data_IF_232318412978
#
_entry.id   IF_232318412978
#
_cell.length_a   1.000
_cell.length_b   1.000
_cell.length_c   1.000
_cell.angle_alpha   90.00
_cell.angle_beta   90.00
_cell.angle_gamma   90.00
#
_symmetry.space_group_name_H-M   'P 1'
#
loop_
_entity.id
_entity.type
_entity.pdbx_description
1 polymer ?
#
# COMPACT_ATOMS: atom_id res chain seq x y z
N UNK A 1 -9.14 2.65 28.69
CA UNK A 1 -7.78 2.32 28.93
C UNK A 1 -6.59 3.47 28.58
N UNK A 2 -5.97 4.08 29.85
CA UNK A 2 -4.88 4.94 30.05
C UNK A 2 -4.13 5.27 28.64
N UNK A 3 -3.81 5.76 27.61
CA UNK A 3 -2.93 5.56 26.35
C UNK A 3 -2.00 6.09 27.54
N UNK A 4 -1.12 5.14 27.30
CA UNK A 4 0.75 5.97 27.90
C UNK A 4 1.32 6.44 26.75
N UNK A 5 1.60 7.47 27.02
CA UNK A 5 2.50 8.74 25.66
C UNK A 5 3.81 8.20 26.55
N UNK A 6 4.33 7.56 25.05
CA UNK A 6 5.71 7.08 25.67
C UNK A 6 6.45 8.60 24.99
N UNK A 7 7.35 9.24 26.01
CA UNK A 7 7.80 10.59 25.54
C UNK A 7 9.32 9.91 24.68
N UNK A 8 9.74 10.96 23.46
CA UNK A 8 9.94 10.44 22.28
C UNK A 8 12.11 9.97 22.60
N UNK A 9 12.26 10.60 23.60
CA UNK A 9 13.72 10.43 24.08
C UNK A 9 13.73 8.70 24.55
N UNK A 10 12.36 8.14 25.12
CA UNK A 10 12.29 6.18 25.17
C UNK A 10 12.03 5.70 24.04
N UNK A 11 11.76 6.71 22.77
CA UNK A 11 11.78 5.67 21.30
C UNK A 11 12.96 4.69 21.34
N UNK A 12 12.80 3.29 21.12
CA UNK A 12 14.09 2.62 20.35
C UNK A 12 14.26 2.96 19.27
N UNK A 13 15.74 2.44 18.75
CA UNK A 13 15.84 1.90 17.11
C UNK A 13 14.78 1.43 16.54
N UNK A 14 14.34 1.73 14.75
CA UNK A 14 13.65 0.33 14.17
C UNK A 14 14.26 -0.47 14.78
N UNK A 15 15.36 -1.13 14.86
CA UNK A 15 15.78 -2.30 14.86
C UNK A 15 15.46 -3.11 16.66
N UNK A 16 15.71 -2.52 17.26
CA UNK A 16 15.49 -2.70 18.70
C UNK A 16 13.63 -3.02 18.83
N UNK A 17 13.19 -2.50 18.13
CA UNK A 17 11.61 -3.14 17.86
C UNK A 17 11.43 -5.13 17.61
N UNK A 18 11.23 -5.62 18.50
CA UNK A 18 10.37 -6.89 18.22
C UNK A 18 9.93 -7.71 17.13
N UNK A 19 10.28 -8.59 16.47
CA UNK A 19 9.66 -8.91 15.43
C UNK A 19 9.55 -8.30 14.21
N UNK A 20 8.29 -8.53 13.67
CA UNK A 20 7.40 -8.25 12.75
C UNK A 20 7.77 -6.33 12.62
N UNK A 21 7.45 -6.04 14.11
CA UNK A 21 7.64 -4.79 14.21
C UNK A 21 9.15 -3.56 13.95
N UNK A 22 10.15 -4.41 13.92
CA UNK A 22 11.29 -3.72 13.26
C UNK A 22 10.90 -3.33 11.63
N UNK A 23 10.75 -4.48 11.27
CA UNK A 23 10.22 -4.37 9.42
C UNK A 23 9.25 -3.36 9.62
N UNK A 24 7.88 -3.43 9.82
CA UNK A 24 7.01 -1.96 9.69
C UNK A 24 7.66 -0.68 10.47
N UNK A 25 8.65 -0.47 10.79
CA UNK A 25 8.91 0.76 11.52
C UNK A 25 9.95 1.05 10.11
N UNK A 26 10.53 0.53 9.89
CA UNK A 26 11.81 0.22 8.61
C UNK A 26 10.60 0.90 7.68
N UNK A 27 10.03 0.16 7.04
CA UNK A 27 9.31 0.75 5.92
C UNK A 27 8.21 1.68 5.95
N UNK A 28 7.81 1.97 7.25
CA UNK A 28 7.25 3.22 7.18
C UNK A 28 8.57 4.45 7.24
N UNK A 29 9.70 3.97 7.75
CA UNK A 29 10.47 4.95 7.51
C UNK A 29 11.14 5.74 6.35
N UNK A 30 11.27 4.44 4.99
CA UNK A 30 11.00 4.63 3.82
C UNK A 30 10.10 5.21 3.22
N UNK A 31 8.88 5.06 3.47
CA UNK A 31 7.63 5.87 2.43
C UNK A 31 6.99 7.37 4.01
N UNK A 32 7.47 7.49 4.50
CA UNK A 32 7.32 8.45 5.61
C UNK A 32 8.70 8.65 6.63
N UNK A 33 9.52 9.63 6.12
CA UNK A 33 10.51 9.56 7.09
C UNK A 33 10.54 10.85 8.37
N UNK A 34 11.20 10.19 9.36
CA UNK A 34 10.76 10.34 10.97
C UNK A 34 10.12 9.91 11.75
N UNK A 35 9.21 9.15 10.69
CA UNK A 35 8.15 8.65 11.44
C UNK A 35 7.61 6.90 11.91
N UNK A 36 8.81 6.74 11.23
CA UNK A 36 8.97 4.70 11.52
C UNK A 36 8.77 4.55 12.61
N UNK A 37 9.62 4.68 13.50
CA UNK A 37 9.07 4.25 15.05
C UNK A 37 7.56 4.72 15.95
N UNK A 38 7.56 6.04 15.92
CA UNK A 38 6.22 6.59 16.12
C UNK A 38 5.07 5.61 15.97
N UNK A 39 5.24 5.79 14.30
CA UNK A 39 3.99 4.64 13.72
C UNK A 39 3.64 3.57 14.23
N UNK A 40 4.68 3.08 14.32
CA UNK A 40 4.92 1.63 14.21
C UNK A 40 4.22 1.24 16.10
N UNK A 41 4.74 2.35 16.92
CA UNK A 41 4.65 2.13 18.49
C UNK A 41 3.24 2.51 18.75
N UNK A 42 2.41 3.04 18.14
CA UNK A 42 1.06 3.62 17.91
C UNK A 42 -0.03 2.38 17.41
N UNK A 43 0.59 2.01 16.24
CA UNK A 43 -0.25 0.70 15.95
C UNK A 43 -0.11 -0.53 16.82
N UNK A 44 1.05 -0.90 17.56
CA UNK A 44 0.96 -2.09 18.17
C UNK A 44 0.65 -1.43 19.60
N UNK A 45 0.13 -0.04 20.07
CA UNK A 45 -0.86 -0.14 21.21
C UNK A 45 -1.91 -0.28 21.08
N UNK A 46 -2.63 0.14 19.28
CA UNK A 46 -3.67 0.14 19.05
C UNK A 46 -4.29 -1.34 19.02
N UNK A 47 -3.57 -2.29 18.32
CA UNK A 47 -3.69 -3.76 17.96
C UNK A 47 -2.94 -4.31 18.95
N UNK A 48 -2.84 -4.36 20.47
CA UNK A 48 -2.08 -4.73 21.31
C UNK A 48 -3.05 -6.13 21.76
N UNK A 49 -1.86 -7.23 21.27
CA UNK A 49 -1.99 -8.71 21.16
C UNK A 49 -3.11 -9.49 20.00
N UNK A 50 -3.33 -8.47 19.19
CA UNK A 50 -4.27 -8.54 18.25
C UNK A 50 -3.61 -9.30 16.67
N UNK A 51 -3.65 -10.52 16.62
CA UNK A 51 -3.17 -10.70 15.32
C UNK A 51 -3.90 -9.53 14.36
N UNK A 52 -2.95 -8.97 13.10
CA UNK A 52 -3.72 -8.07 11.95
C UNK A 52 -2.93 -8.47 10.98
N UNK A 53 -4.04 -8.77 9.88
CA UNK A 53 -3.95 -9.72 8.72
C UNK A 53 -3.71 -8.22 7.93
N UNK A 54 -2.80 -8.54 7.13
CA UNK A 54 -2.52 -7.32 5.75
C UNK A 54 -2.95 -8.10 4.44
N UNK A 55 -4.77 -8.24 4.11
CA UNK A 55 -5.09 -8.24 2.93
C UNK A 55 -4.14 -7.98 1.93
N UNK A 56 -4.20 -8.58 0.55
CA UNK A 56 -3.33 -8.33 -0.58
C UNK A 56 -4.39 -6.86 -0.85
N UNK A 57 -4.09 -5.67 -1.57
CA UNK A 57 -4.63 -4.63 -1.90
C UNK A 57 -4.55 -4.89 -3.13
N UNK A 58 -4.66 -5.75 -4.08
CA UNK A 58 -4.73 -5.99 -5.82
C UNK A 58 -6.00 -5.26 -6.18
N UNK A 59 -7.34 -5.96 -5.40
CA UNK A 59 -8.12 -4.76 -5.78
C UNK A 59 -8.17 -3.57 -5.97
N UNK A 60 -7.90 -2.78 -4.97
CA UNK A 60 -7.60 -1.18 -4.78
C UNK A 60 -6.44 -0.40 -5.95
N UNK A 61 -5.36 -1.55 -6.05
CA UNK A 61 -4.68 -0.86 -6.70
C UNK A 61 -5.33 -1.36 -8.29
N UNK A 62 -5.84 -1.94 -8.56
CA UNK A 62 -6.65 -2.09 -10.20
C UNK A 62 -7.11 -0.67 -10.36
N UNK A 63 -8.17 -0.01 -10.15
CA UNK A 63 -8.53 1.11 -10.17
C UNK A 63 -7.48 2.10 -11.25
N UNK A 64 -5.99 2.76 -10.21
CA UNK A 64 -5.21 3.33 -10.39
C UNK A 64 -4.29 2.74 -11.73
N UNK A 65 -4.30 1.50 -11.31
CA UNK A 65 -3.65 0.85 -12.31
C UNK A 65 -4.38 0.82 -13.59
N UNK A 66 -5.37 0.63 -14.07
CA UNK A 66 -6.26 0.47 -15.08
C UNK A 66 -6.01 2.13 -15.83
N UNK A 67 -6.57 2.58 -14.79
CA UNK A 67 -6.29 4.12 -15.17
C UNK A 67 -4.87 4.89 -16.20
N UNK A 68 -3.88 4.26 -15.36
CA UNK A 68 -2.72 4.69 -15.95
C UNK A 68 -2.09 4.09 -16.96
N UNK A 69 -2.64 2.83 -16.89
CA UNK A 69 -2.41 2.25 -18.59
C UNK A 69 -3.24 2.39 -19.70
N UNK A 70 -4.39 3.21 -19.78
CA UNK A 70 -5.11 3.88 -20.47
C UNK A 70 -4.49 5.24 -21.00
N UNK A 71 -4.19 6.19 -19.36
CA UNK A 71 -3.08 7.39 -19.65
C UNK A 71 -2.01 7.24 -20.69
N UNK A 72 -1.16 5.98 -20.39
CA UNK A 72 0.16 5.36 -21.30
C UNK A 72 -0.24 5.34 -22.34
N UNK A 73 -1.07 4.25 -22.39
CA UNK A 73 -1.50 4.59 -24.62
C UNK A 73 -2.43 5.28 -25.15
N UNK A 74 -2.61 6.25 -24.39
CA UNK A 74 -3.11 7.72 -25.25
C UNK A 74 -2.16 8.37 -25.36
N UNK A 75 -1.02 8.31 -24.25
CA UNK A 75 0.25 9.49 -24.43
C UNK A 75 1.24 8.19 -26.05
N UNK A 76 0.60 7.34 -26.43
CA UNK A 76 1.29 6.69 -27.55
C UNK A 76 2.50 5.59 -27.37
N UNK A 77 2.44 5.31 -25.74
CA UNK A 77 3.20 3.80 -25.07
C UNK A 77 2.70 2.63 -26.19
N UNK A 78 3.50 1.51 -26.42
CA UNK A 78 3.46 0.47 -26.81
C UNK A 78 2.57 -0.14 -25.62
N UNK A 79 1.96 -1.28 -25.95
CA UNK A 79 0.79 -2.21 -25.38
C UNK A 79 2.14 -3.49 -24.21
N UNK A 80 3.50 -3.65 -25.60
CA UNK A 80 4.38 -4.16 -25.02
C UNK A 80 5.17 -3.40 -23.48
N UNK A 81 5.67 -2.42 -23.81
CA UNK A 81 5.67 -1.74 -23.18
C UNK A 81 5.58 -1.28 -21.87
N UNK A 82 4.04 -1.01 -21.71
CA UNK A 82 3.39 -0.94 -20.37
C UNK A 82 3.23 -2.04 -19.86
N UNK A 83 2.47 -3.17 -20.43
CA UNK A 83 2.91 -4.74 -19.87
C UNK A 83 4.11 -4.68 -18.89
N UNK A 84 5.04 -4.58 -19.62
CA UNK A 84 6.35 -5.18 -18.54
C UNK A 84 6.29 -3.92 -17.39
N UNK A 85 6.13 -2.74 -17.68
CA UNK A 85 6.16 -1.69 -16.73
C UNK A 85 4.74 -1.86 -15.58
N UNK A 86 3.87 -2.43 -15.79
CA UNK A 86 2.64 -2.81 -14.98
C UNK A 86 2.99 -4.73 -14.19
N UNK A 87 3.93 -5.45 -14.96
CA UNK A 87 4.47 -6.70 -14.80
C UNK A 87 2.64 -7.75 -15.22
N UNK A 88 1.85 -7.08 -16.56
CA UNK A 88 0.82 -8.16 -16.71
C UNK A 88 1.01 -8.62 -18.61
N UNK A 89 0.70 -9.58 -18.42
CA UNK A 89 1.02 -9.80 -19.93
C UNK A 89 -0.03 -8.81 -20.80
N UNK A 90 0.32 -8.96 -22.38
CA UNK A 90 -0.04 -7.96 -22.97
C UNK A 90 -1.76 -8.64 -23.31
N UNK A 91 -2.42 -9.53 -23.18
CA UNK A 91 -3.47 -10.24 -23.42
C UNK A 91 -4.15 -8.97 -22.49
N UNK A 92 -3.56 -9.04 -20.77
CA UNK A 92 -4.74 -8.64 -20.27
C UNK A 92 -4.65 -7.25 -19.95
N UNK A 93 -3.36 -6.41 -20.89
CA UNK A 93 -3.87 -4.86 -20.92
C UNK A 93 -4.57 -4.89 -22.38
N UNK A 94 -4.60 -5.24 -22.94
CA UNK A 94 -5.99 -5.54 -24.66
C UNK A 94 -6.89 -5.25 -23.90
N UNK A 95 -7.20 -6.26 -22.65
CA UNK A 95 -8.86 -6.60 -22.11
C UNK A 95 -8.92 -5.47 -21.04
N UNK A 96 -8.17 -4.32 -20.84
CA UNK A 96 -8.24 -3.67 -19.64
C UNK A 96 -8.50 -2.40 -21.08
N UNK A 97 -7.87 -1.72 -22.21
CA UNK A 97 -7.92 -1.18 -22.78
C UNK A 97 -9.47 -1.13 -23.18
N UNK A 98 -9.60 -2.43 -23.76
CA UNK A 98 -11.08 -2.87 -24.58
C UNK A 98 -11.95 -2.85 -23.59
N UNK A 99 -11.99 -2.69 -22.30
CA UNK A 99 -13.25 -2.16 -21.55
C UNK A 99 -13.60 -1.35 -20.94
N UNK A 100 -14.91 -0.45 -21.15
CA UNK A 100 -14.88 1.11 -20.57
C UNK A 100 -14.83 1.12 -18.74
N UNK A 101 -14.25 1.91 -18.71
CA UNK A 101 -14.10 2.27 -16.69
C UNK A 101 -15.84 2.31 -16.46
N UNK A 102 -16.10 1.29 -15.59
CA UNK A 102 -16.98 1.64 -15.09
C UNK A 102 -17.01 2.73 -14.19
N UNK A 103 -18.15 3.51 -14.53
CA UNK A 103 -18.43 4.67 -13.34
C UNK A 103 -18.80 4.11 -11.99
N UNK A 104 -18.43 4.83 -10.81
CA UNK A 104 -18.47 4.13 -9.84
C UNK A 104 -19.86 3.52 -9.16
N UNK A 105 -19.65 2.11 -9.12
CA UNK A 105 -20.50 1.67 -7.51
C UNK A 105 -19.56 1.88 -6.75
N UNK A 106 -20.79 2.73 -5.81
CA UNK A 106 -20.30 3.22 -4.36
C UNK A 106 -19.99 1.85 -3.38
N UNK A 107 -18.68 1.33 -3.30
CA UNK A 107 -18.94 -0.24 -2.18
C UNK A 107 -19.56 0.54 -1.20
N UNK A 108 -20.64 -0.41 -0.93
CA UNK A 108 -20.68 -0.68 0.89
C UNK A 108 -19.92 -1.33 1.07
N UNK A 109 -19.12 -0.50 2.05
CA UNK A 109 -18.11 -1.27 3.11
C UNK A 109 -19.57 -1.74 4.29
N UNK A 110 -18.90 -3.38 4.54
CA UNK A 110 -19.80 -3.90 5.30
C UNK A 110 -19.49 -3.27 6.92
#
# INVERSE_FOLDING_TARGET
MTDVVIPREFWPAARELPGDLARLATIIEEVCPGHGVEATLRIAMAFRGTYVYCHNIDALLRKPRDRWIREQYAAGMRVPEIARAVGLGERRVWDILGTPEAEGKQQRLF
#
